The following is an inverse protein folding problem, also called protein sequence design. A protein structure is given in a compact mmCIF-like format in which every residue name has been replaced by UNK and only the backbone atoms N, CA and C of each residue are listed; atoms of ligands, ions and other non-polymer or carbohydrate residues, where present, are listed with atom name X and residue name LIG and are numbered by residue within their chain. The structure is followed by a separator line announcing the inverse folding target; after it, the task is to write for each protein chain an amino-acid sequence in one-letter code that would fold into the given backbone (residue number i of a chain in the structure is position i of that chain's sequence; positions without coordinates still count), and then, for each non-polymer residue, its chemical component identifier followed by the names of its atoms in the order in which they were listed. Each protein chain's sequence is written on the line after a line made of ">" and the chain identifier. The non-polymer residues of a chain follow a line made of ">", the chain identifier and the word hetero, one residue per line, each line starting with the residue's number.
data_IF_222847031135
#
_entry.id   IF_222847031135
#
_cell.length_a   1.000
_cell.length_b   1.000
_cell.length_c   1.000
_cell.angle_alpha   90.00
_cell.angle_beta   90.00
_cell.angle_gamma   90.00
#
_symmetry.space_group_name_H-M   'P 1'
#
loop_
_entity.id
_entity.type
_entity.pdbx_description
1 polymer ?
#
# COMPACT_ATOMS: atom_id res chain seq x y z
N UNK A 1 15.84 16.96 -11.66
CA UNK A 1 14.60 17.71 -11.85
C UNK A 1 14.29 18.23 -10.12
N UNK A 2 13.35 18.91 -10.23
CA UNK A 2 12.94 19.83 -8.60
C UNK A 2 11.80 19.03 -8.63
N UNK A 3 11.31 18.11 -7.60
CA UNK A 3 9.39 17.79 -7.67
C UNK A 3 9.25 17.98 -6.15
N UNK A 4 8.12 18.52 -6.35
CA UNK A 4 7.10 18.80 -5.49
C UNK A 4 5.76 18.13 -5.17
N UNK A 5 5.63 17.09 -3.70
CA UNK A 5 4.74 15.93 -3.55
C UNK A 5 3.87 16.32 -2.77
N UNK A 6 2.45 16.41 -2.64
CA UNK A 6 1.51 16.53 -1.32
C UNK A 6 0.85 15.27 -1.66
N UNK A 7 1.24 14.80 -0.36
CA UNK A 7 0.43 13.76 0.31
C UNK A 7 0.55 13.22 1.37
N UNK A 8 -0.10 11.75 1.42
CA UNK A 8 0.81 10.97 3.56
C UNK A 8 1.81 10.96 2.87
N UNK A 9 2.83 10.59 4.54
CA UNK A 9 3.75 10.60 4.41
C UNK A 9 4.30 9.88 5.56
N UNK A 10 4.97 8.57 5.84
CA UNK A 10 5.48 8.18 7.21
C UNK A 10 4.05 7.66 8.37
N UNK A 11 3.03 7.28 7.17
CA UNK A 11 1.34 6.94 7.55
C UNK A 11 1.22 5.48 7.48
N UNK A 12 0.64 5.02 7.94
CA UNK A 12 -0.18 3.52 7.78
C UNK A 12 -1.73 3.57 6.82
N UNK A 13 -1.48 4.06 5.82
CA UNK A 13 -2.10 4.43 4.47
C UNK A 13 -1.29 4.33 3.35
N UNK A 14 -2.97 3.19 2.25
CA UNK A 14 -2.22 3.13 1.31
C UNK A 14 -1.84 4.13 0.66
N UNK A 15 -2.49 4.85 0.47
CA UNK A 15 -1.94 6.21 -0.45
C UNK A 15 -0.26 7.12 -0.03
N UNK A 16 -0.69 7.20 1.55
CA UNK A 16 0.88 6.96 1.98
C UNK A 16 2.17 5.88 1.82
N UNK A 17 2.08 5.08 2.02
CA UNK A 17 3.09 4.22 1.04
C UNK A 17 3.36 4.46 -0.52
N UNK A 18 2.53 4.55 -1.26
CA UNK A 18 2.55 5.40 -2.50
C UNK A 18 3.17 5.86 -3.05
N UNK A 19 3.25 6.97 -2.05
CA UNK A 19 3.75 8.69 -1.76
C UNK A 19 5.42 8.44 -1.47
N UNK A 20 5.43 7.35 -0.35
CA UNK A 20 6.83 7.03 0.21
C UNK A 20 7.77 6.22 -1.07
N UNK A 21 6.69 4.97 -1.25
CA UNK A 21 7.28 4.46 -2.41
C UNK A 21 8.51 4.81 -3.54
N UNK A 22 7.60 5.88 -4.27
CA UNK A 22 7.75 6.54 -5.47
C UNK A 22 8.36 7.90 -5.15
N UNK A 23 8.45 8.69 -4.08
CA UNK A 23 8.94 9.66 -3.03
C UNK A 23 10.49 9.46 -2.92
N UNK A 24 10.76 8.12 -2.21
CA UNK A 24 12.29 7.61 -2.07
C UNK A 24 13.05 7.35 -3.32
N UNK A 25 12.28 6.44 -4.27
CA UNK A 25 13.18 6.44 -5.50
C UNK A 25 13.65 7.43 -6.21
N UNK A 26 12.35 8.35 -6.71
CA UNK A 26 12.66 9.58 -7.19
C UNK A 26 14.21 10.66 -6.56
N UNK A 27 14.50 10.60 -5.27
CA UNK A 27 15.39 10.88 -4.18
C UNK A 27 16.92 10.04 -4.66
N UNK A 28 16.46 8.66 -4.90
CA UNK A 28 17.40 7.24 -5.32
C UNK A 28 17.75 8.01 -6.30
N UNK A 29 16.94 8.18 -7.32
CA UNK A 29 17.78 8.58 -8.68
C UNK A 29 18.32 9.82 -9.17
N UNK A 30 18.30 10.67 -7.87
CA UNK A 30 18.76 11.84 -8.02
C UNK A 30 18.16 12.84 -8.02
N UNK A 31 17.05 12.97 -8.04
CA UNK A 31 15.77 14.40 -8.24
C UNK A 31 15.56 15.05 -6.73
N UNK A 32 15.11 15.95 -6.73
CA UNK A 32 15.37 16.86 -5.53
C UNK A 32 13.85 16.97 -5.25
N UNK A 33 13.84 16.24 -3.83
CA UNK A 33 12.45 16.15 -3.47
C UNK A 33 11.77 17.08 -2.22
N UNK A 34 10.61 18.02 -2.08
CA UNK A 34 10.30 18.20 -1.19
C UNK A 34 9.02 17.36 -1.26
N UNK A 35 8.40 17.11 0.52
CA UNK A 35 7.27 16.29 0.49
C UNK A 35 6.04 17.42 1.46
N UNK A 36 5.37 17.44 1.00
CA UNK A 36 4.21 18.30 1.98
C UNK A 36 3.29 17.52 2.48
N UNK A 37 3.03 17.00 3.59
CA UNK A 37 2.14 16.15 4.74
C UNK A 37 1.52 16.69 5.91
N UNK A 38 0.75 15.65 6.13
CA UNK A 38 0.07 16.50 7.36
C UNK A 38 0.47 16.64 8.56
N UNK A 39 0.59 18.26 9.58
CA UNK A 39 0.47 18.24 10.98
C UNK A 39 0.17 16.81 11.44
N UNK A 40 1.39 16.38 12.60
CA UNK A 40 1.14 14.97 13.21
C UNK A 40 -0.59 14.55 14.25
N UNK A 41 -0.99 16.16 14.70
CA UNK A 41 -2.13 16.13 14.99
C UNK A 41 -3.21 16.43 14.28
N UNK A 42 -3.43 16.16 12.60
CA UNK A 42 -4.05 16.52 12.08
C UNK A 42 -4.47 15.40 10.57
N UNK A 43 -4.33 13.78 11.11
CA UNK A 43 -4.46 13.25 9.98
C UNK A 43 -4.90 11.90 10.37
N UNK A 44 -5.55 11.07 9.29
CA UNK A 44 -6.11 9.78 9.92
C UNK A 44 -5.03 8.58 10.02
N UNK A 45 -5.33 8.16 11.18
CA UNK A 45 -4.61 6.56 10.96
C UNK A 45 -3.30 6.94 12.04
N UNK A 46 -1.75 6.00 11.77
CA UNK A 46 -1.13 6.26 12.57
C UNK A 46 0.40 6.77 12.09
N UNK A 47 1.05 6.96 12.73
CA UNK A 47 2.17 7.78 12.07
C UNK A 47 3.21 6.44 12.70
N UNK A 48 4.25 5.58 11.33
CA UNK A 48 4.25 4.80 11.45
C UNK A 48 6.33 4.92 11.99
N UNK A 49 6.99 5.85 11.52
CA UNK A 49 7.83 5.98 12.49
C UNK A 49 7.71 7.63 12.64
N UNK A 50 9.16 7.52 14.14
CA UNK A 50 9.16 8.95 14.76
C UNK A 50 9.61 10.20 14.13
N UNK A 51 10.09 10.06 13.27
CA UNK A 51 11.17 10.56 12.43
C UNK A 51 10.92 10.75 10.70
N UNK A 52 11.03 12.00 10.45
CA UNK A 52 11.02 12.71 9.19
C UNK A 52 12.65 12.91 8.49
N UNK A 53 12.45 12.95 6.99
CA UNK A 53 13.27 12.74 6.35
C UNK A 53 13.25 14.88 6.20
N UNK A 54 14.64 15.15 5.63
CA UNK A 54 14.97 16.38 5.67
C UNK A 54 14.42 17.10 4.88
N UNK A 55 13.84 16.46 3.50
CA UNK A 55 12.69 16.97 2.55
C UNK A 55 10.94 16.80 2.93
N UNK A 56 10.91 16.55 4.17
CA UNK A 56 9.77 16.44 4.32
C UNK A 56 9.50 17.79 5.20
N UNK A 57 7.84 18.19 4.78
CA UNK A 57 7.46 19.43 5.16
C UNK A 57 6.02 19.09 5.99
N UNK A 58 5.64 19.04 7.31
CA UNK A 58 4.41 19.33 7.77
C UNK A 58 3.66 20.22 7.65
N UNK A 59 2.80 20.86 6.78
CA UNK A 59 2.13 21.97 6.30
C UNK A 59 0.53 22.54 6.13
N UNK A 60 -0.03 21.15 6.29
CA UNK A 60 -1.37 21.31 6.42
C UNK A 60 -2.21 20.39 6.97
N UNK A 61 -3.39 20.28 7.18
CA UNK A 61 -4.60 18.98 7.99
C UNK A 61 -4.94 18.23 6.80
N UNK A 62 -5.59 17.35 7.24
CA UNK A 62 -6.64 16.30 6.79
C UNK A 62 -7.64 16.87 6.20
N UNK A 63 -8.25 16.29 4.80
CA UNK A 63 -9.79 17.11 5.03
C UNK A 63 -10.79 16.40 5.72
N UNK A 64 -11.47 17.59 6.31
CA UNK A 64 -12.63 17.17 7.11
C UNK A 64 -11.92 17.91 8.14
N UNK A 65 -11.05 18.15 8.40
CA UNK A 65 -10.31 19.15 9.32
C UNK A 65 -10.83 20.63 9.68
N UNK A 66 -11.38 20.74 10.90
CA UNK A 66 -12.37 21.99 10.99
C UNK A 66 -11.45 22.54 12.50
N UNK A 67 -10.78 24.17 11.68
CA UNK A 67 -10.57 24.78 10.41
C UNK A 67 -9.87 24.14 9.30
N UNK A 68 -9.60 24.14 8.45
CA UNK A 68 -8.90 22.81 7.19
C UNK A 68 -7.76 24.56 7.34
N UNK A 69 -6.50 23.61 7.54
CA UNK A 69 -5.32 24.84 7.59
C UNK A 69 -4.43 23.86 6.05
N UNK A 70 -3.86 24.93 6.04
CA UNK A 70 -3.01 24.89 4.70
C UNK A 70 -1.66 26.29 5.11
N UNK A 71 -0.11 25.96 5.57
CA UNK A 71 0.71 26.62 5.33
C UNK A 71 0.78 27.14 3.99
N UNK A 72 0.64 28.14 3.31
CA UNK A 72 1.07 28.38 1.99
C UNK A 72 2.44 28.21 1.70
N UNK A 73 3.13 29.07 2.45
CA UNK A 73 4.81 29.52 2.00
C UNK A 73 5.79 28.21 1.56
N UNK A 74 5.75 27.11 2.15
CA UNK A 74 6.25 26.43 1.51
C UNK A 74 6.07 25.52 0.30
N UNK A 75 4.78 25.81 -0.13
CA UNK A 75 4.19 25.36 -1.48
C UNK A 75 4.69 26.73 -2.49
N UNK A 76 4.59 27.85 -2.12
CA UNK A 76 5.06 29.17 -3.39
C UNK A 76 6.62 29.76 -2.97
N UNK A 77 7.59 29.35 -1.70
CA UNK A 77 8.58 29.26 -2.16
C UNK A 77 9.55 28.64 -2.77
N UNK A 78 8.96 26.98 -2.51
CA UNK A 78 10.00 26.10 -3.53
C UNK A 78 10.03 26.42 -5.13
N UNK A 79 11.45 25.90 -5.58
CA UNK A 79 11.49 25.98 -6.86
C UNK A 79 11.04 24.89 -7.55
N UNK A 80 9.81 24.42 -7.49
CA UNK A 80 9.39 22.81 -8.28
C UNK A 80 9.01 23.43 -9.87
N UNK A 81 9.80 22.21 -10.78
CA UNK A 81 9.53 22.30 -12.08
C UNK A 81 7.78 21.16 -12.05
N UNK A 82 7.75 19.98 -11.11
CA UNK A 82 6.62 19.14 -11.14
C UNK A 82 6.28 19.02 -9.92
N UNK A 83 4.98 19.27 -9.65
CA UNK A 83 3.98 19.62 -8.55
C UNK A 83 3.24 18.04 -8.87
N UNK A 84 3.52 17.11 -7.79
CA UNK A 84 2.73 15.57 -7.87
C UNK A 84 1.31 16.03 -6.45
N UNK A 85 0.41 15.84 -6.64
CA UNK A 85 -0.79 15.69 -5.78
C UNK A 85 -1.09 14.24 -5.50
N UNK A 86 -0.83 13.14 -4.08
CA UNK A 86 -1.26 12.25 -3.98
C UNK A 86 -2.22 11.86 -3.38
N UNK A 87 -3.93 11.41 -3.82
CA UNK A 87 -4.45 10.87 -3.09
C UNK A 87 -5.69 12.45 -2.83
N UNK A 88 -5.92 13.39 -3.56
CA UNK A 88 -7.02 14.73 -3.38
C UNK A 88 -7.96 14.32 -2.78
N UNK A 89 -8.17 13.31 -2.04
CA UNK A 89 -9.40 13.33 -1.39
C UNK A 89 -9.44 13.58 -0.21
N UNK A 90 -7.90 12.83 0.53
CA UNK A 90 -7.38 13.37 1.81
C UNK A 90 -7.05 14.85 2.28
N UNK A 91 -6.73 15.80 0.97
CA UNK A 91 -6.34 16.28 0.88
C UNK A 91 -7.37 18.23 1.31
N UNK A 92 -6.97 18.92 1.91
CA UNK A 92 -7.77 20.22 2.39
C UNK A 92 -7.89 20.72 0.98
N UNK A 93 -8.92 20.79 0.00
CA UNK A 93 -8.98 21.65 -1.11
C UNK A 93 -9.18 22.94 -1.35
N UNK A 94 -9.74 23.37 -0.23
CA UNK A 94 -10.31 24.42 -0.44
C UNK A 94 -9.05 25.69 -0.33
N UNK A 95 -8.20 25.46 0.82
CA UNK A 95 -6.90 26.07 1.28
C UNK A 95 -5.87 25.76 -0.37
N UNK A 96 -5.95 24.40 -0.51
CA UNK A 96 -4.89 24.59 -2.18
C UNK A 96 -5.55 24.94 -3.32
N UNK A 97 -6.78 25.17 -2.96
CA UNK A 97 -7.23 25.84 -4.38
C UNK A 97 -7.06 27.21 -4.53
N UNK A 98 -6.87 27.92 -3.09
CA UNK A 98 -6.53 29.05 -3.23
C UNK A 98 -4.86 29.74 -4.02
N UNK A 99 -4.38 28.51 -3.71
CA UNK A 99 -2.62 29.13 -3.81
C UNK A 99 -2.31 28.09 -5.45
N UNK A 100 -2.95 26.96 -6.10
CA UNK A 100 -3.13 26.17 -6.93
C UNK A 100 -2.84 27.16 -8.24
N UNK A 101 -3.49 28.47 -8.72
CA UNK A 101 -3.02 28.98 -9.89
C UNK A 101 -1.51 29.44 -9.54
N UNK A 102 -1.22 29.20 -8.74
CA UNK A 102 0.28 30.02 -8.32
C UNK A 102 1.40 29.64 -8.40
N UNK A 103 0.89 27.73 -7.91
CA UNK A 103 1.41 26.41 -8.28
C UNK A 103 1.88 26.37 -9.81
N UNK A 104 0.54 26.28 -10.34
CA UNK A 104 0.76 25.78 -12.16
C UNK A 104 1.44 26.89 -12.73
N UNK A 105 1.65 28.43 -12.15
CA UNK A 105 2.29 29.11 -13.17
C UNK A 105 4.05 28.68 -13.06
N UNK A 106 4.17 27.91 -12.26
CA UNK A 106 6.07 27.35 -11.96
C UNK A 106 5.95 26.16 -12.10
N UNK A 107 5.10 25.42 -12.14
CA UNK A 107 5.18 23.69 -11.89
C UNK A 107 4.05 23.03 -12.98
N UNK A 108 4.28 22.29 -13.71
CA UNK A 108 3.69 21.07 -14.25
C UNK A 108 3.00 20.17 -13.26
N UNK A 109 1.37 20.02 -12.81
CA UNK A 109 0.80 19.79 -12.37
C UNK A 109 0.81 18.13 -12.42
N UNK A 110 0.45 17.60 -11.76
CA UNK A 110 0.34 15.84 -11.78
C UNK A 110 -0.62 15.74 -10.65
N UNK A 111 -2.00 14.92 -10.73
CA UNK A 111 -2.62 14.57 -10.05
C UNK A 111 -2.47 12.64 -9.89
N UNK A 112 -2.24 12.09 -8.88
CA UNK A 112 -2.52 10.74 -8.42
C UNK A 112 -4.24 10.43 -8.15
N UNK A 113 -4.95 9.26 -8.53
CA UNK A 113 -6.19 9.11 -8.17
C UNK A 113 -5.69 7.96 -7.46
N UNK A 114 -6.18 7.82 -6.33
CA UNK A 114 -6.43 6.50 -5.39
C UNK A 114 -7.99 6.17 -5.18
N UNK A 115 -8.61 7.46 -5.49
CA UNK A 115 -10.20 7.05 -5.32
C UNK A 115 -10.35 5.69 -6.20
N UNK A 116 -11.13 4.81 -5.85
CA UNK A 116 -12.02 4.03 -6.76
C UNK A 116 -13.09 4.25 -7.90
N UNK A 117 -13.52 5.54 -7.51
CA UNK A 117 -14.91 5.68 -8.47
C UNK A 117 -14.86 7.33 -8.67
N UNK A 118 -15.05 8.01 -9.07
CA UNK A 118 -15.34 9.54 -9.52
C UNK A 118 -16.24 10.55 -8.14
N UNK A 119 -15.40 11.09 -7.88
CA UNK A 119 -16.09 11.87 -6.90
C UNK A 119 -16.97 12.64 -7.04
N UNK A 120 -18.06 12.74 -6.25
CA UNK A 120 -19.67 13.65 -6.27
C UNK A 120 -19.05 14.97 -5.26
N UNK A 121 -18.06 15.13 -4.36
CA UNK A 121 -17.89 16.52 -4.43
C UNK A 121 -17.21 17.12 -5.61
N UNK A 122 -17.33 18.03 -5.79
CA UNK A 122 -17.39 19.37 -7.11
C UNK A 122 -15.96 19.93 -6.79
N UNK A 123 -15.76 19.63 -5.33
CA UNK A 123 -14.15 20.71 -5.30
C UNK A 123 -13.18 19.39 -5.55
N UNK A 124 -13.50 18.68 -5.62
CA UNK A 124 -12.29 17.69 -6.95
C UNK A 124 -11.92 18.17 -8.20
N UNK A 125 -13.05 18.51 -9.20
CA UNK A 125 -13.16 19.41 -10.61
C UNK A 125 -12.38 20.45 -10.66
N UNK A 126 -12.50 21.37 -9.36
CA UNK A 126 -12.08 22.92 -9.41
C UNK A 126 -10.40 22.96 -9.90
N UNK A 127 -10.07 21.75 -9.78
CA UNK A 127 -8.22 22.08 -10.11
C UNK A 127 -8.13 21.73 -12.02
N UNK A 128 -7.49 22.44 -12.66
CA UNK A 128 -6.90 21.84 -13.83
C UNK A 128 -5.51 21.17 -13.87
N UNK A 129 -5.19 19.94 -14.37
CA UNK A 129 -3.99 19.16 -13.87
C UNK A 129 -3.59 19.41 -15.57
N UNK A 130 -2.15 19.22 -15.49
CA UNK A 130 -1.85 18.76 -16.95
C UNK A 130 -1.57 17.48 -16.91
N UNK A 131 -1.26 16.66 -15.92
CA UNK A 131 -1.80 15.00 -16.07
C UNK A 131 -2.22 14.27 -14.89
N UNK A 132 -3.14 13.42 -14.93
CA UNK A 132 -3.58 12.27 -14.19
C UNK A 132 -3.46 11.36 -14.20
N UNK A 133 -3.11 10.67 -13.17
CA UNK A 133 -2.38 9.20 -13.21
C UNK A 133 -2.93 8.50 -12.54
N UNK A 134 -3.41 6.88 -12.59
CA UNK A 134 -4.21 6.40 -12.42
C UNK A 134 -3.45 4.99 -12.32
N UNK A 135 -3.88 3.30 -12.16
CA UNK A 135 -2.58 2.43 -11.92
C UNK A 135 -3.08 1.49 -12.71
N UNK A 136 -4.30 1.42 -13.31
CA UNK A 136 -4.74 0.34 -14.34
C UNK A 136 -5.73 0.63 -15.28
N UNK A 137 -6.60 0.03 -15.97
CA UNK A 137 -7.54 0.16 -17.21
C UNK A 137 -8.94 0.64 -16.67
N UNK A 138 -9.24 0.03 -15.41
CA UNK A 138 -10.41 -0.21 -14.61
C UNK A 138 -10.53 1.43 -14.07
N UNK A 139 -9.47 1.84 -13.38
CA UNK A 139 -9.45 3.65 -12.90
C UNK A 139 -9.48 4.45 -14.58
N UNK A 140 -8.81 3.83 -15.75
CA UNK A 140 -9.14 4.90 -16.72
C UNK A 140 -10.33 5.36 -17.43
N UNK A 141 -11.14 3.72 -16.98
CA UNK A 141 -12.78 3.61 -17.72
C UNK A 141 -13.25 4.69 -17.21
N UNK A 142 -13.40 4.77 -15.53
CA UNK A 142 -13.98 5.95 -15.34
C UNK A 142 -14.05 7.43 -14.93
N UNK A 143 -12.07 7.51 -14.69
CA UNK A 143 -11.97 8.54 -15.13
C UNK A 143 -12.29 9.59 -16.36
N UNK A 144 -11.72 8.73 -17.54
CA UNK A 144 -11.77 9.76 -18.60
C UNK A 144 -13.78 10.04 -18.59
N UNK A 145 -14.70 9.73 -18.36
CA UNK A 145 -16.26 10.45 -17.69
C UNK A 145 -15.91 11.52 -17.81
N UNK A 146 -15.10 12.39 -16.43
CA UNK A 146 -15.01 13.27 -15.79
C UNK A 146 -13.59 14.39 -16.20
N UNK A 147 -12.33 13.27 -17.08
CA UNK A 147 -11.41 14.20 -17.51
C UNK A 147 -10.89 13.87 -18.74
N UNK A 148 -10.42 15.22 -19.68
CA UNK A 148 -9.46 14.45 -21.03
C UNK A 148 -8.96 13.59 -21.09
N UNK A 149 -9.03 12.29 -22.15
CA UNK A 149 -8.52 11.43 -22.21
C UNK A 149 -6.86 11.14 -22.41
N UNK A 150 -6.56 12.68 -23.14
CA UNK A 150 -5.18 12.68 -23.24
C UNK A 150 -4.18 12.87 -22.28
N UNK A 151 -5.06 13.29 -21.12
CA UNK A 151 -4.29 13.95 -19.84
C UNK A 151 -4.48 12.88 -18.44
N UNK A 152 -5.13 11.63 -18.93
CA UNK A 152 -4.80 10.50 -18.19
C UNK A 152 -4.12 9.28 -18.62
N UNK A 153 -3.43 8.96 -17.89
CA UNK A 153 -2.00 8.01 -17.84
C UNK A 153 -1.82 7.06 -16.70
N UNK A 154 -2.01 6.29 -17.35
CA UNK A 154 -1.74 5.02 -16.43
C UNK A 154 -0.32 4.54 -16.13
N UNK A 155 -0.16 4.64 -14.76
CA UNK A 155 1.32 4.30 -13.80
C UNK A 155 1.12 3.50 -13.47
N UNK A 156 1.31 1.76 -13.33
CA UNK A 156 0.93 1.00 -11.91
C UNK A 156 1.56 1.59 -10.65
N UNK A 157 0.75 0.99 -9.23
CA UNK A 157 1.23 0.75 -8.67
C UNK A 157 2.58 -0.06 -8.34
N UNK A 158 3.57 1.16 -7.70
CA UNK A 158 4.62 0.39 -7.28
C UNK A 158 4.50 -0.57 -6.24
N UNK A 159 5.63 -1.76 -6.33
CA UNK A 159 5.89 -2.76 -5.57
C UNK A 159 7.17 -2.66 -4.81
N UNK A 160 6.79 -2.68 -3.48
CA UNK A 160 8.73 -2.72 -2.71
C UNK A 160 9.52 -3.16 -3.43
N UNK A 161 11.15 -3.32 -3.53
CA UNK A 161 11.86 -3.82 -3.85
C UNK A 161 11.95 -5.15 -3.31
N UNK A 162 12.41 -6.18 -3.79
CA UNK A 162 12.49 -7.35 -3.80
C UNK A 162 13.94 -6.91 -2.20
N UNK A 163 13.55 -7.65 -1.20
CA UNK A 163 14.72 -7.72 -0.11
C UNK A 163 14.40 -9.25 0.14
N UNK A 164 15.55 -10.20 0.84
CA UNK A 164 15.68 -11.19 0.93
C UNK A 164 16.02 -11.26 2.48
N UNK A 165 15.51 -12.46 2.84
CA UNK A 165 15.80 -12.84 4.13
C UNK A 165 15.85 -14.00 4.81
N UNK A 166 16.55 -14.57 5.86
CA UNK A 166 16.67 -15.69 6.67
C UNK A 166 15.48 -16.16 7.82
N UNK A 167 14.75 -17.07 7.04
CA UNK A 167 13.73 -17.60 7.62
C UNK A 167 14.13 -17.62 8.94
N UNK A 168 14.90 -18.67 9.45
CA UNK A 168 15.39 -18.72 10.61
C UNK A 168 15.82 -17.87 11.59
N UNK A 169 17.01 -17.40 11.00
CA UNK A 169 17.17 -16.44 12.04
C UNK A 169 15.94 -15.05 12.45
N UNK A 170 15.22 -15.10 11.53
CA UNK A 170 13.89 -14.10 11.86
C UNK A 170 13.05 -14.49 13.16
N UNK A 171 12.81 -15.87 12.68
CA UNK A 171 12.33 -16.71 13.85
C UNK A 171 12.34 -16.58 15.48
N UNK A 172 14.02 -17.25 15.41
CA UNK A 172 14.91 -16.78 16.42
C UNK A 172 15.06 -15.40 17.26
N UNK A 173 15.10 -13.93 16.23
CA UNK A 173 14.75 -12.94 16.78
C UNK A 173 13.49 -12.61 17.09
N UNK A 174 12.67 -13.00 16.31
CA UNK A 174 11.04 -12.86 16.95
C UNK A 174 10.52 -13.62 17.86
N UNK A 175 11.72 -14.61 18.55
CA UNK A 175 10.83 -15.58 19.43
C UNK A 175 9.46 -16.32 18.73
N UNK A 176 9.83 -16.75 17.74
CA UNK A 176 8.87 -17.42 16.70
C UNK A 176 9.46 -19.20 16.46
N UNK A 177 8.15 -19.98 17.07
CA UNK A 177 8.55 -21.22 16.58
C UNK A 177 9.40 -21.63 15.24
N UNK A 178 10.32 -22.60 15.61
CA UNK A 178 11.09 -23.26 14.39
C UNK A 178 10.75 -24.26 13.92
N UNK A 179 9.87 -25.05 14.33
CA UNK A 179 9.45 -25.87 13.74
C UNK A 179 7.55 -26.18 13.11
N UNK A 180 7.30 -24.89 13.55
CA UNK A 180 5.65 -24.96 12.71
C UNK A 180 5.76 -24.13 11.41
N UNK A 181 4.42 -24.31 11.05
CA UNK A 181 4.08 -23.21 9.73
C UNK A 181 3.87 -22.25 10.13
N UNK A 182 4.16 -21.22 9.91
CA UNK A 182 3.35 -20.12 10.74
C UNK A 182 2.95 -19.39 9.19
N UNK A 183 1.67 -18.76 9.63
CA UNK A 183 0.77 -18.04 8.93
C UNK A 183 0.29 -16.74 9.54
N UNK A 184 0.74 -15.78 8.58
CA UNK A 184 0.65 -14.49 9.00
C UNK A 184 -0.27 -13.50 8.21
N UNK A 185 -1.01 -12.57 9.03
CA UNK A 185 -2.09 -11.40 8.53
C UNK A 185 -1.48 -10.22 9.46
N UNK A 186 -1.87 -9.02 9.13
CA UNK A 186 -1.65 -7.72 9.61
C UNK A 186 -2.06 -6.65 9.57
N UNK A 187 -2.10 -5.68 10.29
CA UNK A 187 -2.80 -4.03 10.11
C UNK A 187 -4.05 -4.34 9.93
N UNK A 188 -5.15 -3.33 9.22
CA UNK A 188 -6.54 -3.50 9.30
C UNK A 188 -7.49 -4.80 8.84
N UNK A 189 -6.86 -5.37 7.69
CA UNK A 189 -7.05 -6.64 7.07
C UNK A 189 -6.95 -7.74 7.66
N UNK A 190 -6.33 -7.87 9.11
CA UNK A 190 -5.91 -8.91 10.15
C UNK A 190 -7.86 -9.35 10.89
N UNK A 191 -8.38 -7.92 10.76
CA UNK A 191 -9.94 -8.34 10.81
C UNK A 191 -10.63 -9.62 9.88
N UNK A 192 -9.98 -9.74 8.84
CA UNK A 192 -11.13 -10.44 8.11
C UNK A 192 -10.24 -11.80 8.16
N UNK A 193 -8.77 -12.50 8.74
CA UNK A 193 -8.30 -13.78 9.07
C UNK A 193 -9.23 -14.30 9.92
N UNK A 194 -9.57 -13.50 10.87
CA UNK A 194 -10.74 -14.37 11.82
C UNK A 194 -11.36 -15.13 11.42
N UNK A 195 -12.26 -15.13 10.23
CA UNK A 195 -13.38 -16.06 9.99
C UNK A 195 -12.63 -16.95 8.73
N UNK A 196 -11.12 -17.41 8.81
CA UNK A 196 -10.71 -18.40 8.18
C UNK A 196 -10.30 -19.55 9.50
N UNK A 197 -10.21 -18.75 11.24
CA UNK A 197 -9.70 -19.56 11.79
C UNK A 197 -9.75 -21.18 12.02
N UNK A 198 -11.33 -21.83 11.90
CA UNK A 198 -11.65 -22.92 12.10
C UNK A 198 -11.51 -23.71 10.58
N UNK A 199 -11.01 -22.84 9.09
CA UNK A 199 -10.74 -23.36 7.91
C UNK A 199 -9.10 -23.93 8.20
N UNK A 200 -8.50 -23.15 8.92
CA UNK A 200 -7.03 -23.48 9.57
C UNK A 200 -7.05 -24.61 10.45
N UNK A 201 -8.13 -24.21 11.17
CA UNK A 201 -7.98 -25.50 12.55
C UNK A 201 -7.56 -26.61 12.16
N UNK A 202 -9.05 -27.15 11.09
CA UNK A 202 -8.82 -28.34 9.85
C UNK A 202 -7.82 -28.76 9.31
N UNK A 203 -7.07 -28.23 9.10
CA UNK A 203 -4.98 -28.44 8.70
C UNK A 203 -4.21 -28.78 9.56
N UNK A 204 -4.93 -28.79 11.19
CA UNK A 204 -4.43 -29.12 12.09
C UNK A 204 -3.06 -30.34 12.57
N UNK A 205 -3.89 -31.34 11.30
CA UNK A 205 -3.78 -32.69 11.72
C UNK A 205 -2.55 -33.40 10.73
N UNK A 206 -2.62 -32.74 10.00
CA UNK A 206 -1.88 -32.82 8.59
C UNK A 206 -0.25 -31.30 8.75
N UNK A 207 -0.78 -30.28 9.71
CA UNK A 207 0.75 -29.26 9.64
C UNK A 207 0.13 -28.70 11.02
N UNK A 208 1.87 -28.61 11.84
CA UNK A 208 2.12 -28.39 12.79
C UNK A 208 1.97 -26.65 12.82
N UNK A 209 0.42 -26.14 12.95
CA UNK A 209 0.24 -25.05 12.70
C UNK A 209 0.13 -23.70 13.38
N UNK A 210 0.73 -22.25 13.24
CA UNK A 210 1.04 -21.51 14.32
C UNK A 210 0.64 -19.78 13.31
N UNK A 211 -0.57 -19.55 14.08
CA UNK A 211 -1.35 -17.78 13.64
C UNK A 211 -0.21 -17.12 14.30
N UNK A 212 0.58 -16.15 13.46
CA UNK A 212 0.80 -14.80 13.46
C UNK A 212 0.09 -13.26 13.27
N UNK A 213 -0.72 -12.61 14.24
CA UNK A 213 -1.38 -11.54 13.62
C UNK A 213 -0.67 -10.13 14.47
N UNK A 214 -0.22 -9.16 13.77
CA UNK A 214 0.12 -7.78 14.19
C UNK A 214 -1.32 -7.02 13.47
N UNK A 215 -1.58 -6.10 14.69
CA UNK A 215 -2.63 -4.94 14.69
C UNK A 215 -2.61 -4.22 16.04
N UNK A 216 -2.51 -2.99 15.40
CA UNK A 216 -3.12 -2.15 16.82
C UNK A 216 -4.72 -2.15 17.03
N UNK A 217 -5.78 -2.88 16.13
CA UNK A 217 -7.27 -2.63 15.97
C UNK A 217 -7.42 -3.67 17.83
N UNK A 218 -7.91 -2.99 18.81
CA UNK A 218 -8.69 -3.75 19.78
C UNK A 218 -9.70 -4.67 19.52
N UNK A 219 -10.63 -4.44 18.37
CA UNK A 219 -11.43 -5.28 18.37
C UNK A 219 -10.93 -6.57 17.84
N UNK A 220 -10.17 -6.24 16.76
CA UNK A 220 -9.82 -7.43 15.94
C UNK A 220 -8.90 -8.72 17.20
N UNK A 221 -7.94 -7.97 17.93
CA UNK A 221 -7.17 -8.97 19.14
C UNK A 221 -8.09 -9.45 19.89
N UNK A 222 -9.33 -8.86 20.14
CA UNK A 222 -10.27 -9.61 21.35
C UNK A 222 -10.88 -10.75 20.62
N UNK A 223 -11.09 -10.59 19.41
CA UNK A 223 -11.91 -11.75 18.49
C UNK A 223 -10.50 -12.99 18.44
N UNK A 224 -9.68 -12.67 18.22
CA UNK A 224 -8.35 -13.16 18.26
C UNK A 224 -8.39 -14.29 19.53
N UNK A 225 -8.22 -13.51 20.62
CA UNK A 225 -8.34 -13.51 22.22
C UNK A 225 -9.22 -14.83 22.68
N UNK A 226 -10.47 -14.96 21.91
CA UNK A 226 -11.60 -15.81 22.18
C UNK A 226 -11.48 -17.34 21.63
N UNK A 227 -10.11 -17.06 20.23
CA UNK A 227 -9.53 -18.12 19.61
C UNK A 227 -8.55 -18.94 20.56
N UNK A 228 -8.04 -17.92 21.18
CA UNK A 228 -6.60 -18.60 22.11
C UNK A 228 -7.46 -18.97 23.29
N UNK A 229 -8.64 -18.68 23.97
CA UNK A 229 -9.25 -19.03 24.74
C UNK A 229 -9.42 -20.64 24.78
N UNK A 230 -9.88 -21.05 23.55
CA UNK A 230 -10.64 -22.17 23.27
C UNK A 230 -9.22 -23.36 22.76
N UNK A 231 -8.01 -22.54 22.74
CA UNK A 231 -6.71 -23.57 22.68
C UNK A 231 -7.29 -24.66 21.19
N UNK A 232 -7.95 -23.91 20.21
CA UNK A 232 -7.94 -24.93 18.74
C UNK A 232 -6.54 -24.73 18.19
N UNK A 233 -6.10 -23.70 18.25
CA UNK A 233 -4.94 -23.56 17.22
C UNK A 233 -4.05 -22.39 18.10
N UNK A 234 -3.02 -22.68 18.17
CA UNK A 234 -1.91 -21.61 18.65
C UNK A 234 -1.47 -20.30 17.90
N UNK A 235 -2.03 -19.52 18.31
CA UNK A 235 -2.14 -18.06 18.11
C UNK A 235 -0.86 -16.84 19.11
N UNK A 236 -0.79 -16.10 18.34
CA UNK A 236 0.42 -15.17 18.74
C UNK A 236 0.11 -13.70 18.19
N UNK A 237 -0.50 -12.93 19.12
CA UNK A 237 -1.12 -11.85 18.94
C UNK A 237 -0.02 -10.48 19.57
N UNK A 238 -0.01 -9.70 18.18
CA UNK A 238 0.92 -8.56 18.57
C UNK A 238 0.42 -7.19 18.33
N UNK A 239 0.30 -6.58 19.69
CA UNK A 239 -0.72 -5.17 19.60
C UNK A 239 0.13 -4.17 18.98
N UNK A 240 0.15 -3.64 17.88
CA UNK A 240 1.25 -2.95 17.11
C UNK A 240 0.97 -3.02 15.65
N UNK A 241 1.20 -1.50 15.06
CA UNK A 241 1.87 -1.25 13.32
C UNK A 241 3.02 -1.20 13.26
N UNK A 242 3.66 -2.85 12.79
CA UNK A 242 4.85 -2.41 12.26
C UNK A 242 5.88 -1.23 10.82
N UNK A 243 6.32 -0.79 11.33
CA UNK A 243 7.25 0.01 10.05
C UNK A 243 7.79 -1.62 9.26
N UNK A 244 8.10 -0.96 7.77
CA UNK A 244 8.47 -1.64 6.77
C UNK A 244 9.49 -2.57 7.12
N UNK A 245 10.76 -2.13 7.94
CA UNK A 245 11.76 -3.45 8.38
C UNK A 245 11.03 -4.44 9.51
N UNK A 246 9.97 -4.22 9.96
CA UNK A 246 9.53 -4.95 11.16
C UNK A 246 8.38 -5.77 9.93
N UNK A 247 8.13 -5.24 9.62
CA UNK A 247 7.16 -5.82 8.55
C UNK A 247 7.72 -7.16 8.11
N UNK A 248 8.90 -6.42 7.50
CA UNK A 248 9.66 -7.65 6.17
C UNK A 248 10.07 -8.41 7.30
N UNK A 249 10.63 -8.04 8.48
CA UNK A 249 10.85 -9.33 9.40
C UNK A 249 9.88 -10.36 9.91
N UNK A 250 8.59 -10.19 9.63
CA UNK A 250 7.51 -11.19 9.83
C UNK A 250 6.90 -11.56 8.77
N UNK A 251 7.16 -10.97 7.79
CA UNK A 251 7.08 -11.97 6.43
C UNK A 251 8.27 -12.97 5.91
N UNK A 252 9.52 -12.44 6.54
CA UNK A 252 10.39 -13.60 6.60
C UNK A 252 10.32 -14.89 7.28
N UNK A 253 9.71 -14.42 8.41
CA UNK A 253 9.51 -15.60 9.45
C UNK A 253 8.33 -16.19 8.95
N UNK A 254 7.28 -16.15 8.59
CA UNK A 254 6.65 -16.41 7.82
C UNK A 254 6.48 -17.77 7.11
N UNK A 255 5.62 -18.63 6.82
CA UNK A 255 5.53 -19.24 5.82
C UNK A 255 4.44 -19.23 4.60
N UNK A 256 3.17 -17.80 5.24
CA UNK A 256 2.83 -17.49 4.07
C UNK A 256 1.78 -16.44 4.90
N UNK A 257 1.32 -15.39 3.90
CA UNK A 257 0.43 -14.41 4.51
C UNK A 257 -0.88 -14.55 3.79
N UNK A 258 -1.83 -14.17 4.66
CA UNK A 258 -3.27 -14.51 4.38
C UNK A 258 -3.45 -13.07 4.21
N UNK A 259 -4.42 -13.03 3.03
CA UNK A 259 -4.96 -11.83 2.40
C UNK A 259 -6.91 -12.11 2.40
N UNK A 260 -7.77 -12.09 3.29
CA UNK A 260 -9.39 -11.99 3.28
C UNK A 260 -9.75 -11.31 3.24
N UNK A 261 -9.60 -9.97 2.49
CA UNK A 261 -10.52 -8.99 1.99
C UNK A 261 -11.99 -9.60 1.13
N UNK A 262 -12.87 -9.16 1.72
CA UNK A 262 -13.96 -9.37 0.68
C UNK A 262 -13.86 -8.09 -0.56
N UNK A 263 -14.86 -8.26 -1.55
CA UNK A 263 -14.39 -7.05 -2.83
C UNK A 263 -15.68 -6.23 -2.19
N UNK A 264 -15.34 -4.91 -2.38
CA UNK A 264 -16.24 -3.76 -2.09
C UNK A 264 -16.30 -3.34 -3.52
N UNK A 265 -17.91 -2.01 -3.82
CA UNK A 265 -18.22 -1.87 -4.85
C UNK A 265 -17.31 -1.13 -5.90
N UNK A 266 -16.75 -0.46 -5.60
CA UNK A 266 -15.75 0.30 -6.19
C UNK A 266 -14.10 -0.55 -6.87
N UNK A 267 -13.72 0.22 -7.86
CA UNK A 267 -12.57 -0.51 -8.24
C UNK A 267 -11.55 -0.09 -6.81
N UNK A 268 -10.75 -0.74 -6.93
CA UNK A 268 -9.40 -0.80 -5.67
C UNK A 268 -7.96 -1.59 -6.46
N UNK A 269 -6.90 -1.01 -5.30
CA UNK A 269 -5.81 -1.58 -5.78
C UNK A 269 -5.42 -1.94 -4.76
N UNK A 270 -4.92 -3.29 -3.70
CA UNK A 270 -4.47 -3.64 -2.60
C UNK A 270 -2.87 -3.20 -2.27
N UNK A 271 -2.14 -2.06 -1.55
CA UNK A 271 -1.04 -1.80 -1.21
C UNK A 271 -0.58 -2.58 -0.29
N UNK A 272 -1.49 -4.14 -0.04
CA UNK A 272 -0.78 -4.82 1.07
C UNK A 272 -0.11 -6.38 -0.18
N UNK A 273 -0.71 -6.14 -0.76
CA UNK A 273 0.08 -6.91 -2.29
C UNK A 273 1.58 -6.37 -2.22
N UNK A 274 1.12 -5.36 -2.92
CA UNK A 274 2.34 -4.52 -3.52
C UNK A 274 3.64 -4.57 -3.00
N UNK A 275 3.15 -4.48 -1.45
CA UNK A 275 4.24 -3.90 0.12
C UNK A 275 4.84 -5.26 0.41
N UNK A 276 4.30 -6.61 0.21
CA UNK A 276 4.37 -7.51 0.90
C UNK A 276 5.06 -8.68 -0.38
N UNK A 277 4.82 -8.29 -1.59
CA UNK A 277 5.64 -9.47 -2.48
C UNK A 277 6.87 -9.07 -2.32
N UNK A 278 7.58 -8.04 -2.58
CA UNK A 278 9.26 -8.06 -2.37
C UNK A 278 9.24 -8.80 -1.21
N UNK A 279 8.66 -9.38 -0.17
CA UNK A 279 9.90 -10.00 1.14
C UNK A 279 9.99 -11.58 0.41
N UNK A 280 9.05 -12.04 -1.00
CA UNK A 280 9.00 -13.12 -1.24
C UNK A 280 8.26 -14.03 -0.02
N UNK A 281 7.48 -13.80 0.90
CA UNK A 281 6.68 -14.51 1.42
C UNK A 281 5.10 -14.23 0.51
N UNK A 282 5.06 -16.27 0.56
CA UNK A 282 3.73 -16.51 -0.18
C UNK A 282 2.87 -15.63 -0.03
N UNK A 283 1.63 -15.30 -1.11
CA UNK A 283 0.24 -14.54 -0.24
C UNK A 283 -1.06 -15.87 -1.03
N UNK A 284 -1.24 -16.38 -0.05
CA UNK A 284 -3.30 -16.59 -0.33
C UNK A 284 -4.13 -15.71 -0.30
N UNK A 285 -5.00 -15.06 -0.59
CA UNK A 285 -5.57 -14.44 -1.08
C UNK A 285 -7.00 -14.30 -1.53
N UNK A 286 -8.20 -14.14 -0.87
CA UNK A 286 -9.62 -14.17 -1.21
C UNK A 286 -9.57 -13.54 -2.29
N UNK A 287 -10.10 -14.28 -3.33
CA UNK A 287 -10.66 -13.64 -4.93
C UNK A 287 -12.00 -12.38 -4.80
N UNK A 288 -11.42 -11.72 -4.88
CA UNK A 288 -11.91 -10.23 -4.75
C UNK A 288 -11.20 -9.13 -5.45
N UNK A 289 -11.64 -7.79 -5.55
CA UNK A 289 -11.29 -6.44 -6.43
C UNK A 289 -10.47 -6.36 -6.06
N UNK A 290 -9.85 -6.37 -4.61
CA UNK A 290 -8.43 -5.84 -4.23
C UNK A 290 -7.50 -7.22 -4.52
N UNK A 291 -7.85 -8.20 -5.52
CA UNK A 291 -6.65 -8.94 -5.99
C UNK A 291 -6.68 -9.18 -6.86
N UNK A 292 -7.63 -8.77 -7.84
CA UNK A 292 -8.12 -9.18 -9.39
C UNK A 292 -7.18 -9.03 -10.20
N UNK A 293 -6.45 -7.67 -10.20
CA UNK A 293 -5.06 -7.57 -10.81
C UNK A 293 -4.19 -8.07 -11.10
N UNK A 294 -3.76 -9.03 -9.97
CA UNK A 294 -2.61 -10.09 -10.04
C UNK A 294 -3.71 -11.46 -10.68
N UNK A 295 -2.85 -11.87 -11.79
CA UNK A 295 -2.97 -13.41 -12.77
C UNK A 295 -2.39 -14.31 -11.55
N UNK A 296 -0.92 -14.43 -11.50
CA UNK A 296 -0.10 -15.98 -11.01
C UNK A 296 0.47 -15.57 -10.29
N UNK A 297 0.62 -14.32 -9.45
CA UNK A 297 1.77 -13.70 -9.18
C UNK A 297 1.29 -13.81 -7.56
N UNK A 298 -0.41 -14.07 -7.05
CA UNK A 298 -0.63 -14.93 -5.79
C UNK A 298 -1.50 -15.87 -5.73
N UNK A 299 -1.70 -16.80 -4.89
CA UNK A 299 -2.48 -17.63 -4.69
C UNK A 299 -4.31 -17.04 -4.72
N UNK A 300 -5.08 -17.15 -5.24
CA UNK A 300 -6.72 -16.84 -4.85
C UNK A 300 -7.75 -18.14 -4.31
N UNK A 301 -8.58 -17.75 -3.71
CA UNK A 301 -9.58 -18.88 -3.23
C UNK A 301 -10.75 -18.00 -3.02
N UNK A 302 -11.82 -19.01 -3.44
CA UNK A 302 -13.13 -18.51 -3.50
C UNK A 302 -13.77 -19.39 -2.48
N UNK A 303 -13.49 -20.21 -2.16
CA UNK A 303 -14.21 -21.91 -1.04
C UNK A 303 -12.74 -21.87 -0.36
N UNK A 304 -13.97 -22.60 0.75
CA UNK A 304 -12.94 -23.48 1.89
C UNK A 304 -12.22 -24.59 1.55
N UNK A 305 -12.67 -25.19 -0.02
CA UNK A 305 -11.85 -26.25 -0.18
C UNK A 305 -10.50 -25.98 -1.00
N UNK A 306 -10.70 -23.89 -1.88
CA UNK A 306 -10.00 -24.07 -2.88
C UNK A 306 -8.54 -23.02 -1.84
N UNK A 307 -9.84 -23.00 -0.93
CA UNK A 307 -8.16 -22.57 0.20
C UNK A 307 -7.31 -23.06 0.80
N UNK A 308 -7.88 -24.52 1.74
CA UNK A 308 -7.21 -25.61 2.09
C UNK A 308 -6.00 -26.11 1.01
N UNK A 309 -6.52 -26.24 -0.14
CA UNK A 309 -5.67 -26.36 -1.59
C UNK A 309 -4.64 -25.36 -1.86
N UNK A 310 -4.57 -23.89 -1.50
CA UNK A 310 -3.76 -23.08 -1.35
C UNK A 310 -2.78 -23.24 -0.68
N UNK A 311 -3.65 -23.52 0.82
CA UNK A 311 -2.19 -23.44 1.70
C UNK A 311 -1.51 -25.00 1.86
N UNK A 312 -1.94 -25.84 1.37
CA UNK A 312 -1.33 -27.00 1.42
C UNK A 312 0.01 -26.95 0.64
N UNK A 313 -0.57 -26.12 -1.12
CA UNK A 313 0.25 -26.13 -2.06
C UNK A 313 1.44 -25.32 -1.89
N UNK A 314 1.05 -24.15 -0.62
CA UNK A 314 2.23 -23.73 -0.08
C UNK A 314 3.08 -24.53 0.78
N UNK A 315 2.57 -25.33 1.50
CA UNK A 315 3.47 -25.93 2.82
C UNK A 315 4.27 -27.26 1.83
N UNK A 316 3.52 -27.67 0.90
CA UNK A 316 4.25 -28.44 0.18
C UNK A 316 5.14 -28.17 -1.16
N UNK A 317 5.68 -27.14 -1.36
CA UNK A 317 5.93 -26.32 -2.08
C UNK A 317 5.98 -26.77 -3.52
N UNK A 318 4.37 -27.15 -3.95
CA UNK A 318 4.50 -27.72 -4.71
C UNK A 318 4.69 -27.28 -6.36
N UNK A 319 4.22 -27.61 -8.11
CA UNK A 319 5.00 -26.74 -9.33
C UNK A 319 3.91 -25.34 -9.51
N UNK A 320 2.65 -25.56 -8.97
CA UNK A 320 2.03 -24.26 -8.58
C UNK A 320 2.31 -23.78 -8.29
N UNK A 321 2.71 -23.61 -6.31
CA UNK A 321 3.40 -22.81 -5.85
C UNK A 321 4.87 -22.21 -6.44
N UNK A 322 5.64 -22.79 -6.92
CA UNK A 322 7.19 -22.63 -7.13
C UNK A 322 6.67 -21.68 -8.68
N UNK A 323 5.58 -22.29 -9.46
CA UNK A 323 5.18 -20.91 -10.56
C UNK A 323 4.71 -20.21 -10.20
N UNK A 324 3.86 -19.50 -9.39
CA UNK A 324 3.53 -18.59 -8.69
C UNK A 324 4.77 -17.51 -8.05
N UNK A 325 5.53 -18.44 -7.22
CA UNK A 325 6.33 -17.43 -6.53
C UNK A 325 7.78 -16.99 -7.78
N UNK A 326 7.87 -17.45 -9.10
CA UNK A 326 8.49 -17.14 -10.08
C UNK A 326 7.92 -15.60 -10.72
N UNK A 327 6.30 -15.69 -10.80
CA UNK A 327 5.47 -14.79 -11.49
C UNK A 327 5.89 -13.59 -10.57
N UNK A 328 5.85 -13.69 -9.36
CA UNK A 328 5.50 -12.61 -8.01
C UNK A 328 6.85 -12.41 -8.37
N UNK A 329 8.28 -12.44 -8.53
CA UNK A 329 9.49 -12.12 -8.51
C UNK A 329 9.67 -11.25 -9.71
N UNK A 330 9.41 -11.83 -10.55
CA UNK A 330 8.78 -11.23 -12.14
C UNK A 330 7.86 -9.80 -12.39
N UNK A 331 7.40 -9.66 -11.07
CA UNK A 331 6.04 -8.74 -11.49
C UNK A 331 6.67 -7.67 -10.88
N UNK A 332 7.52 -8.21 -9.31
CA UNK A 332 8.19 -7.11 -8.67
C UNK A 332 9.34 -6.56 -9.00
N UNK A 333 10.14 -7.07 -10.12
CA UNK A 333 11.12 -6.86 -10.70
C UNK A 333 10.34 -5.25 -11.25
N UNK A 334 9.67 -5.98 -12.16
CA UNK A 334 9.53 -4.98 -13.46
C UNK A 334 8.44 -4.07 -12.69
N UNK A 335 7.80 -3.92 -11.89
CA UNK A 335 6.96 -2.91 -10.92
C UNK A 335 7.72 -2.38 -9.80
N UNK A 336 9.25 -2.33 -9.35
CA UNK A 336 9.41 -2.21 -8.10
C UNK A 336 9.63 -0.30 -8.29
N UNK A 337 9.28 0.32 -7.04
CA UNK A 337 9.40 1.62 -6.88
C UNK A 337 10.39 2.15 -8.11
N UNK A 338 11.71 1.59 -8.49
CA UNK A 338 12.23 2.52 -9.56
C UNK A 338 12.21 2.33 -10.54
N UNK A 339 11.52 1.04 -10.47
CA UNK A 339 10.50 0.95 -12.21
C UNK A 339 9.98 2.05 -12.32
N UNK A 340 8.71 2.08 -11.76
CA UNK A 340 7.56 3.14 -11.86
C UNK A 340 8.13 3.96 -11.51
N UNK A 341 9.17 4.90 -10.54
CA UNK A 341 9.54 5.74 -9.96
C UNK A 341 9.99 6.25 -11.60
N UNK A 342 10.99 5.40 -12.66
CA UNK A 342 11.56 6.48 -13.91
C UNK A 342 10.04 6.20 -15.04
N UNK A 343 9.24 5.36 -14.78
CA UNK A 343 7.72 6.49 -15.77
C UNK A 343 6.96 7.21 -15.15
N UNK A 344 7.20 7.60 -13.92
CA UNK A 344 6.57 8.92 -13.67
C UNK A 344 7.84 9.77 -14.38
N UNK A 345 9.20 9.55 -14.35
CA UNK A 345 10.42 10.70 -14.62
C UNK A 345 9.68 10.76 -16.08
N UNK A 346 9.80 10.03 -17.06
CA UNK A 346 9.16 10.05 -18.46
C UNK A 346 7.90 11.02 -18.47
N UNK A 347 6.93 10.72 -17.95
CA UNK A 347 5.55 11.65 -17.64
C UNK A 347 6.17 13.06 -17.82
N UNK A 348 7.11 13.42 -16.64
CA UNK A 348 7.37 14.95 -15.98
C UNK A 348 8.27 15.38 -17.26
N UNK A 349 9.16 14.26 -18.24
CA UNK A 349 9.75 14.99 -18.99
C UNK A 349 9.13 15.42 -20.45
N UNK A 350 8.17 14.27 -20.89
CA UNK A 350 7.28 14.73 -21.96
C UNK A 350 6.20 16.07 -21.85
N UNK A 351 6.18 16.42 -19.61
CA UNK A 351 5.17 17.35 -20.09
C UNK A 351 6.10 18.96 -20.07
N UNK A 352 7.56 18.82 -19.43
CA UNK A 352 8.31 19.92 -19.69
C UNK A 352 8.43 20.28 -20.82
N UNK A 353 8.25 19.31 -21.61
CA UNK A 353 9.05 19.42 -23.38
C UNK A 353 10.68 18.77 -23.55
N UNK A 354 10.54 17.84 -22.94
CA UNK A 354 12.26 17.25 -22.45
C UNK A 354 12.55 15.87 -23.20
#
# INVERSE_FOLDING_TARGET
>A
MKIGMMGGWNTDSGAGLHTELIGRAWVEQRHKLTVFTFYDYAFHGTRITGRDEDYVRRCFTVEGFTPPELDPIPFLTGEHEIFVVQDLGMLPKDPLGKIFHRIRKRAKTVNVIHDGKLSNNPSFYQFEWDAIVCFDERYREFLIEAYDENKVYIIPYPCHPMVKGDKKAKRERLRLPGDKRIIFSFGPAAKFAVDLVDWIAELKEDYPIFILITTSNKETIERFREFQKRKVLDIELREETPDIGQLYDYLHASDLLIFNKPSVSHVVVSSTGFQCMGSGCPIVARDSNYVEYYDKEIMKYKTKEEFKRCVCSVFEETEEFKGMMRAAENYVVRNSASAIGKKYVELFNSLLGR
#
